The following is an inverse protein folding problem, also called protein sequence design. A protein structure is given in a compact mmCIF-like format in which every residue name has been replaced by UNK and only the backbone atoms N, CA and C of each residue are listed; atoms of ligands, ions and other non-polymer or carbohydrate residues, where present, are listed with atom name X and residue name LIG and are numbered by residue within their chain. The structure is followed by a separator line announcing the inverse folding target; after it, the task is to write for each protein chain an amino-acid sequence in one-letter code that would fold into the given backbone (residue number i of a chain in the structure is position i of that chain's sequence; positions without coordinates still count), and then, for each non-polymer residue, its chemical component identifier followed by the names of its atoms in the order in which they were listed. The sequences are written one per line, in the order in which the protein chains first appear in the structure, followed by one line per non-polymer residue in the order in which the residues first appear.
data_IF_142595707453
#
_entry.id   IF_142595707453
#
_cell.length_a   1.000
_cell.length_b   1.000
_cell.length_c   1.000
_cell.angle_alpha   90.00
_cell.angle_beta   90.00
_cell.angle_gamma   90.00
#
_symmetry.space_group_name_H-M   'P 1'
#
loop_
_entity.id
_entity.type
_entity.pdbx_description
1 polymer ?
#
# COMPACT_ATOMS: atom_id res chain seq x y z
N UNK A 1 -7.79 60.65 22.12
CA UNK A 1 -6.65 59.53 22.19
C UNK A 1 -7.21 58.67 22.31
N UNK A 2 -6.64 57.25 21.93
CA UNK A 2 -6.86 56.02 21.85
C UNK A 2 -6.42 55.61 23.10
N UNK A 3 -7.57 54.69 23.59
CA UNK A 3 -7.24 54.28 25.02
C UNK A 3 -6.77 51.99 24.50
N UNK A 4 -5.82 51.44 25.18
CA UNK A 4 -5.41 50.06 25.13
C UNK A 4 -6.17 49.61 24.55
N UNK A 5 -7.60 49.11 24.72
CA UNK A 5 -8.29 48.58 24.22
C UNK A 5 -8.95 48.88 23.40
N UNK A 6 -8.97 50.02 22.70
CA UNK A 6 -9.54 50.64 21.24
C UNK A 6 -8.11 50.65 19.89
N UNK A 7 -6.86 50.50 20.50
CA UNK A 7 -6.41 49.80 19.85
C UNK A 7 -5.91 48.88 19.78
N UNK A 8 -5.87 47.80 20.62
CA UNK A 8 -6.08 46.14 20.24
C UNK A 8 -7.14 45.87 19.43
N UNK A 9 -8.22 46.48 20.05
CA UNK A 9 -9.24 46.22 18.58
C UNK A 9 -9.02 46.29 17.22
N UNK A 10 -8.73 47.72 17.38
CA UNK A 10 -8.63 48.07 15.85
C UNK A 10 -7.82 47.12 15.04
N UNK A 11 -6.83 46.80 16.02
CA UNK A 11 -4.88 46.12 15.49
C UNK A 11 -6.17 44.48 14.98
N UNK A 12 -6.98 44.02 16.03
CA UNK A 12 -7.67 42.67 15.80
C UNK A 12 -7.80 42.64 14.73
N UNK A 13 -8.85 43.62 14.26
CA UNK A 13 -10.20 44.06 13.27
C UNK A 13 -9.49 43.82 11.57
N UNK A 14 -8.18 44.61 11.73
CA UNK A 14 -6.99 45.00 10.74
C UNK A 14 -6.71 43.43 10.29
N UNK A 15 -6.04 42.88 10.50
CA UNK A 15 -5.62 41.27 11.30
C UNK A 15 -6.36 40.04 10.43
N UNK A 16 -7.59 40.32 11.18
CA UNK A 16 -8.85 39.36 10.56
C UNK A 16 -8.74 38.32 9.34
N UNK A 17 -8.01 38.68 8.18
CA UNK A 17 -7.45 38.11 7.59
C UNK A 17 -6.12 36.70 7.36
N UNK A 18 -5.89 37.16 9.08
CA UNK A 18 -4.63 35.99 9.22
C UNK A 18 -5.19 35.01 10.26
N UNK A 19 -4.55 33.97 10.40
CA UNK A 19 -4.90 32.62 11.33
C UNK A 19 -5.13 33.64 12.89
N UNK A 20 -6.35 33.13 13.31
CA UNK A 20 -6.19 32.85 14.67
C UNK A 20 -5.35 33.23 15.79
N UNK A 21 -4.40 31.73 15.63
CA UNK A 21 -3.35 31.60 16.30
C UNK A 21 -2.14 32.54 16.41
N UNK A 22 -2.05 33.12 14.62
CA UNK A 22 -1.07 34.42 14.80
C UNK A 22 -1.36 35.56 15.47
N UNK A 23 -2.90 35.71 14.82
CA UNK A 23 -3.33 37.31 15.96
C UNK A 23 -3.55 37.00 17.15
N UNK A 24 -3.56 36.19 17.47
CA UNK A 24 -3.49 36.22 18.82
C UNK A 24 -1.89 36.35 19.79
N UNK A 25 -0.98 35.53 18.94
CA UNK A 25 0.34 36.02 19.33
C UNK A 25 0.85 37.51 19.00
N UNK A 26 0.52 38.05 18.13
CA UNK A 26 0.41 39.79 17.58
C UNK A 26 -0.13 40.76 18.65
N UNK A 27 -1.19 40.03 18.98
CA UNK A 27 -2.13 40.90 20.43
C UNK A 27 -1.38 40.18 21.51
N UNK A 28 -1.24 39.66 21.92
CA UNK A 28 -0.45 39.21 23.38
C UNK A 28 1.36 39.81 23.17
N UNK A 29 1.81 39.94 22.38
CA UNK A 29 2.92 40.48 22.25
C UNK A 29 2.64 42.29 21.96
N UNK A 30 1.94 43.21 21.63
CA UNK A 30 1.25 44.67 21.95
C UNK A 30 1.06 44.57 23.28
N UNK A 31 0.17 43.74 23.90
CA UNK A 31 -0.36 43.71 25.17
C UNK A 31 0.92 44.17 26.29
N UNK A 32 2.01 42.95 26.11
CA UNK A 32 3.05 43.22 26.81
C UNK A 32 4.12 44.28 27.05
N UNK A 33 4.04 44.82 25.75
CA UNK A 33 4.57 46.41 25.22
C UNK A 33 4.01 47.19 25.85
N UNK A 34 3.13 47.16 25.54
CA UNK A 34 2.04 48.61 26.15
C UNK A 34 1.83 48.43 27.78
N UNK A 35 2.09 47.22 28.38
CA UNK A 35 2.14 46.97 30.15
C UNK A 35 3.55 47.70 30.43
N UNK A 36 4.73 46.84 30.06
CA UNK A 36 5.93 47.67 29.74
C UNK A 36 6.18 48.91 29.69
N UNK A 37 6.20 49.92 29.07
CA UNK A 37 6.03 51.19 29.02
C UNK A 37 4.81 51.87 29.81
N UNK A 38 4.03 51.20 30.44
CA UNK A 38 3.45 51.90 31.73
C UNK A 38 3.92 51.64 32.77
N UNK A 39 4.66 50.69 32.99
CA UNK A 39 5.70 50.14 34.09
C UNK A 39 6.58 51.30 34.49
N UNK A 40 7.30 51.33 32.85
CA UNK A 40 8.29 52.78 32.96
C UNK A 40 7.58 53.87 33.17
N UNK A 41 6.92 54.05 33.43
CA UNK A 41 6.05 55.39 33.93
C UNK A 41 5.49 56.60 32.90
N UNK A 42 5.16 55.72 31.59
CA UNK A 42 3.97 56.28 30.34
C UNK A 42 2.77 56.40 30.47
N UNK A 43 1.80 56.97 30.11
CA UNK A 43 0.43 56.91 29.99
C UNK A 43 0.41 56.17 28.82
N UNK A 44 -0.68 55.08 29.15
CA UNK A 44 -1.61 54.27 27.95
C UNK A 44 -1.44 55.05 26.39
N UNK A 45 -2.16 56.17 26.72
CA UNK A 45 -2.34 56.68 25.80
C UNK A 45 -0.64 57.35 25.00
N UNK A 46 0.13 57.77 26.02
CA UNK A 46 1.61 58.07 25.36
C UNK A 46 2.42 56.81 25.05
N UNK A 47 2.30 55.84 25.06
CA UNK A 47 2.47 54.58 25.02
C UNK A 47 2.29 54.33 23.20
N UNK A 48 0.84 54.04 23.26
CA UNK A 48 0.64 54.02 21.78
C UNK A 48 0.62 55.00 20.85
N UNK A 49 1.27 56.33 21.26
CA UNK A 49 1.70 57.07 20.70
C UNK A 49 2.74 57.12 20.01
N UNK A 50 3.85 55.90 20.56
CA UNK A 50 5.02 55.98 20.61
C UNK A 50 5.35 54.69 19.39
N UNK A 51 4.07 53.68 19.12
CA UNK A 51 4.37 52.93 18.42
C UNK A 51 3.94 53.70 16.83
N UNK A 52 3.49 54.90 17.00
CA UNK A 52 3.45 55.25 15.02
C UNK A 52 2.10 54.91 14.62
N UNK A 53 1.85 55.06 13.26
CA UNK A 53 0.50 55.11 13.08
C UNK A 53 -0.17 53.73 12.35
N UNK A 54 -1.02 53.53 12.66
CA UNK A 54 -2.01 52.21 12.74
C UNK A 54 -1.90 51.45 11.80
N UNK A 55 -1.61 52.22 10.49
CA UNK A 55 -1.35 51.70 9.14
C UNK A 55 0.05 51.50 9.44
N UNK A 56 0.68 51.91 10.00
CA UNK A 56 2.28 51.60 9.43
C UNK A 56 2.34 49.95 10.29
N UNK A 57 2.03 49.61 10.98
CA UNK A 57 2.34 48.86 12.35
C UNK A 57 1.42 47.87 11.27
N UNK A 58 -0.21 47.87 10.84
CA UNK A 58 -0.14 46.64 10.25
C UNK A 58 0.40 46.22 9.19
N UNK A 59 0.87 47.02 8.38
CA UNK A 59 1.47 46.56 7.45
C UNK A 59 2.81 46.06 7.36
N UNK A 60 3.36 46.50 8.61
CA UNK A 60 4.58 45.69 8.96
C UNK A 60 4.38 44.42 9.54
N UNK A 61 3.33 44.12 10.28
CA UNK A 61 2.99 42.93 11.02
C UNK A 61 2.28 42.12 9.85
N UNK A 62 1.79 42.34 9.16
CA UNK A 62 1.34 41.70 7.75
C UNK A 62 2.28 41.12 7.05
N UNK A 63 3.78 41.89 6.68
CA UNK A 63 4.32 41.77 5.53
C UNK A 63 5.53 40.46 6.78
N UNK A 64 5.90 40.18 8.05
CA UNK A 64 6.17 39.61 8.91
C UNK A 64 5.44 38.59 8.69
N UNK A 65 4.41 37.87 8.61
CA UNK A 65 3.45 37.07 9.19
C UNK A 65 3.72 36.39 7.42
N UNK A 66 3.64 37.22 6.14
CA UNK A 66 3.90 36.67 5.03
C UNK A 66 4.87 36.15 4.72
N UNK A 67 6.32 36.48 4.84
CA UNK A 67 7.52 36.24 5.24
C UNK A 67 7.82 34.83 5.46
N UNK A 68 7.30 34.69 7.04
CA UNK A 68 6.95 33.49 8.39
C UNK A 68 6.97 32.50 7.47
N UNK A 69 5.15 32.70 6.80
CA UNK A 69 4.66 31.54 5.95
C UNK A 69 5.26 31.35 4.79
N UNK A 70 6.11 32.00 4.03
CA UNK A 70 6.69 31.45 2.73
C UNK A 70 8.08 31.01 3.09
N UNK A 71 8.89 31.27 4.49
CA UNK A 71 9.70 30.79 4.75
C UNK A 71 9.59 29.20 5.47
N UNK A 72 8.63 28.96 5.96
CA UNK A 72 7.91 27.64 6.53
C UNK A 72 7.54 26.65 5.56
N UNK A 73 7.69 27.08 4.15
CA UNK A 73 6.92 26.15 3.07
C UNK A 73 8.41 25.67 3.17
N UNK A 74 9.07 24.19 3.97
CA UNK A 74 9.93 23.63 3.60
C UNK A 74 9.19 22.63 2.34
N UNK A 75 9.52 22.72 1.62
CA UNK A 75 9.62 21.54 0.50
C UNK A 75 10.68 20.39 1.11
N UNK A 76 9.63 19.72 1.78
CA UNK A 76 10.05 17.92 2.07
C UNK A 76 10.85 17.40 1.14
N UNK A 77 12.02 17.46 0.98
CA UNK A 77 12.80 16.56 -0.06
C UNK A 77 12.27 14.91 -0.03
N UNK A 78 12.15 14.73 0.95
CA UNK A 78 11.69 13.41 1.36
C UNK A 78 10.24 13.19 0.12
N UNK A 79 9.46 13.92 0.32
CA UNK A 79 8.14 13.29 -0.74
C UNK A 79 8.71 13.73 -2.30
N UNK A 80 9.73 14.95 -2.71
CA UNK A 80 9.49 14.64 -3.80
C UNK A 80 10.45 13.43 -4.33
N UNK A 81 11.64 13.28 -3.84
CA UNK A 81 12.19 11.91 -3.84
C UNK A 81 11.13 10.53 -4.50
N UNK A 82 10.34 10.49 -3.06
CA UNK A 82 9.58 9.41 -3.05
C UNK A 82 8.47 9.58 -4.60
N UNK A 83 8.09 10.90 -4.93
CA UNK A 83 7.05 10.84 -6.15
C UNK A 83 8.28 11.12 -7.36
N UNK A 84 8.95 11.26 -7.89
CA UNK A 84 10.32 10.75 -8.61
C UNK A 84 10.60 9.32 -8.58
N UNK A 85 10.79 8.86 -7.12
CA UNK A 85 11.00 7.16 -7.32
C UNK A 85 9.33 6.39 -7.67
N UNK A 86 8.60 6.70 -7.01
CA UNK A 86 7.20 6.63 -7.48
C UNK A 86 6.77 6.39 -9.15
N UNK A 87 7.37 7.88 -10.11
CA UNK A 87 7.34 7.72 -11.59
C UNK A 87 8.11 6.88 -12.13
N UNK A 88 9.53 6.61 -11.57
CA UNK A 88 10.21 5.52 -12.33
C UNK A 88 9.92 4.18 -11.84
N UNK A 89 9.53 3.99 -10.88
CA UNK A 89 8.85 2.34 -10.07
C UNK A 89 7.32 1.66 -11.24
N UNK A 90 6.71 2.73 -11.38
CA UNK A 90 5.50 3.41 -12.20
C UNK A 90 5.57 2.14 -13.03
N UNK A 91 6.38 2.04 -14.32
CA UNK A 91 6.48 1.39 -15.69
C UNK A 91 7.16 -0.16 -15.19
N UNK A 92 7.64 0.09 -13.71
CA UNK A 92 8.02 -1.73 -13.10
C UNK A 92 6.85 -2.25 -12.62
N UNK A 93 6.40 -1.08 -12.06
CA UNK A 93 5.36 -2.69 -11.44
C UNK A 93 3.82 -2.68 -12.21
N UNK A 94 3.65 -2.31 -13.18
CA UNK A 94 2.75 -2.87 -14.62
C UNK A 94 3.33 -4.66 -14.88
N UNK A 95 4.53 -4.34 -15.14
CA UNK A 95 4.84 -5.47 -15.98
C UNK A 95 5.36 -6.57 -14.87
N UNK A 96 5.91 -5.97 -13.83
CA UNK A 96 5.56 -7.26 -12.36
C UNK A 96 4.22 -7.56 -11.63
N UNK A 97 3.14 -6.95 -12.22
CA UNK A 97 1.52 -6.93 -12.10
C UNK A 97 1.20 -8.12 -13.10
N UNK A 98 1.52 -7.95 -14.33
CA UNK A 98 0.85 -9.05 -15.48
C UNK A 98 2.07 -10.02 -15.27
N UNK A 99 3.02 -9.97 -14.87
CA UNK A 99 3.91 -11.33 -14.72
C UNK A 99 3.33 -12.19 -13.50
N UNK A 100 2.99 -11.55 -12.52
CA UNK A 100 2.11 -12.36 -10.82
C UNK A 100 1.28 -13.00 -11.42
N UNK A 101 0.21 -12.29 -12.06
CA UNK A 101 -1.28 -12.77 -12.67
C UNK A 101 -1.08 -13.65 -13.39
N UNK A 102 -0.21 -13.76 -14.55
CA UNK A 102 0.21 -14.85 -15.57
C UNK A 102 1.00 -16.53 -15.19
N UNK A 103 1.70 -15.73 -13.66
CA UNK A 103 2.14 -17.34 -12.84
C UNK A 103 1.02 -18.28 -12.02
N UNK A 104 -0.10 -17.14 -11.70
CA UNK A 104 -1.22 -18.16 -10.88
C UNK A 104 -1.79 -18.35 -12.19
N UNK A 105 -2.09 -17.90 -13.56
CA UNK A 105 -3.19 -18.44 -14.74
C UNK A 105 -2.40 -19.53 -14.83
N UNK A 106 -1.60 -19.71 -15.09
CA UNK A 106 -0.40 -20.62 -15.38
C UNK A 106 -0.53 -21.62 -14.32
N UNK A 107 -0.49 -21.41 -13.50
CA UNK A 107 -0.93 -22.63 -12.51
C UNK A 107 -2.08 -23.33 -12.45
N UNK A 108 -3.23 -22.75 -12.27
CA UNK A 108 -4.44 -23.34 -12.65
C UNK A 108 -4.59 -23.97 -14.11
N UNK A 109 -4.33 -23.48 -15.17
CA UNK A 109 -3.74 -23.72 -16.68
C UNK A 109 -3.62 -25.54 -16.26
N UNK A 110 -2.42 -25.44 -15.70
CA UNK A 110 -1.13 -26.69 -15.90
C UNK A 110 -2.21 -27.99 -14.35
N UNK A 111 -2.70 -27.64 -13.49
CA UNK A 111 -3.86 -28.68 -12.59
C UNK A 111 -4.96 -29.08 -13.38
N UNK A 112 -5.47 -28.08 -14.06
CA UNK A 112 -6.94 -28.73 -15.08
C UNK A 112 -6.69 -29.77 -16.10
N UNK A 113 -5.40 -29.34 -16.89
CA UNK A 113 -4.71 -29.83 -17.85
C UNK A 113 -4.18 -30.93 -17.85
N UNK A 114 -3.65 -31.16 -16.19
CA UNK A 114 -3.30 -32.69 -16.03
C UNK A 114 -4.52 -33.51 -15.35
N UNK A 115 -5.27 -32.59 -14.54
CA UNK A 115 -6.51 -33.55 -14.38
C UNK A 115 -7.44 -33.99 -15.71
N UNK A 116 -7.45 -33.15 -16.86
CA UNK A 116 -7.71 -33.87 -17.85
C UNK A 116 -6.86 -34.86 -18.49
N UNK A 117 -5.88 -34.95 -18.84
CA UNK A 117 -4.92 -35.55 -18.95
C UNK A 117 -4.98 -37.33 -18.16
N UNK A 118 -5.01 -37.48 -16.72
CA UNK A 118 -5.40 -38.54 -15.91
C UNK A 118 -6.79 -39.34 -16.23
N UNK A 119 -7.83 -38.20 -16.34
CA UNK A 119 -9.13 -38.59 -16.91
C UNK A 119 -9.10 -39.44 -18.57
N UNK A 120 -8.31 -38.78 -19.57
CA UNK A 120 -8.44 -39.30 -20.55
C UNK A 120 -7.71 -40.48 -20.42
N UNK A 121 -6.54 -40.50 -19.87
CA UNK A 121 -5.48 -41.75 -19.75
C UNK A 121 -6.35 -43.27 -18.97
N UNK A 122 -7.02 -42.68 -17.95
CA UNK A 122 -7.71 -44.03 -17.39
C UNK A 122 -8.99 -43.88 -18.01
N UNK A 123 -9.40 -43.26 -19.19
CA UNK A 123 -10.56 -44.05 -20.27
C UNK A 123 -10.16 -44.79 -21.20
N UNK A 124 -8.70 -44.49 -21.67
CA UNK A 124 -8.38 -44.48 -22.86
C UNK A 124 -7.60 -46.41 -22.41
N UNK A 125 -7.06 -46.49 -21.07
CA UNK A 125 -6.85 -47.61 -20.66
C UNK A 125 -8.00 -48.91 -20.46
N UNK A 126 -9.39 -48.21 -20.02
CA UNK A 126 -10.85 -48.97 -19.92
C UNK A 126 -10.88 -49.32 -21.11
N UNK A 127 -10.55 -48.61 -22.28
CA UNK A 127 -11.51 -48.46 -23.82
C UNK A 127 -10.57 -49.57 -24.35
N UNK A 128 -9.21 -49.84 -23.97
CA UNK A 128 -7.96 -50.56 -24.52
C UNK A 128 -8.44 -51.62 -24.22
N UNK A 129 -8.87 -51.91 -23.03
CA UNK A 129 -8.92 -53.51 -22.58
C UNK A 129 -9.71 -54.44 -23.04
N UNK A 130 -10.61 -54.14 -23.64
CA UNK A 130 -12.12 -54.94 -24.74
C UNK A 130 -10.89 -55.69 -25.46
N UNK A 131 -10.88 -54.79 -26.27
CA UNK A 131 -10.06 -55.51 -27.78
C UNK A 131 -8.85 -56.21 -27.08
N UNK A 132 -7.46 -55.48 -26.51
CA UNK A 132 -6.54 -56.56 -25.53
C UNK A 132 -6.74 -57.62 -25.26
N UNK A 133 -8.03 -58.08 -24.65
CA UNK A 133 -8.50 -58.91 -24.12
C UNK A 133 -8.99 -60.18 -25.09
N UNK A 134 -9.98 -59.58 -25.96
CA UNK A 134 -10.65 -60.18 -27.19
C UNK A 134 -8.97 -60.99 -27.85
N UNK A 135 -8.33 -59.94 -28.44
CA UNK A 135 -7.10 -60.56 -28.85
C UNK A 135 -6.00 -61.52 -28.20
N UNK A 136 -6.27 -61.51 -27.05
CA UNK A 136 -5.59 -62.25 -26.70
C UNK A 136 -6.34 -63.56 -26.14
N UNK A 137 -7.20 -63.76 -26.19
CA UNK A 137 -8.45 -64.93 -26.12
C UNK A 137 -8.25 -65.91 -27.40
N UNK A 138 -7.89 -65.08 -28.35
CA UNK A 138 -8.28 -65.25 -30.01
C UNK A 138 -6.89 -66.42 -30.28
N UNK A 139 -5.65 -65.57 -29.79
CA UNK A 139 -4.77 -66.03 -30.02
C UNK A 139 -3.75 -67.43 -28.94
N UNK A 140 -5.12 -68.02 -28.21
CA UNK A 140 -4.81 -69.14 -27.54
C UNK A 140 -3.83 -68.77 -26.04
N UNK A 141 -3.60 -67.54 -26.10
CA UNK A 141 -2.84 -67.22 -24.84
C UNK A 141 -3.18 -67.63 -23.39
N UNK A 142 -2.59 -68.31 -22.36
CA UNK A 142 -3.30 -68.90 -21.14
C UNK A 142 -4.15 -67.74 -20.34
N UNK A 143 -5.33 -68.53 -20.11
CA UNK A 143 -5.93 -67.68 -18.82
C UNK A 143 -5.54 -66.99 -17.51
N UNK A 144 -3.80 -67.90 -17.36
CA UNK A 144 -3.31 -67.05 -15.85
C UNK A 144 -2.52 -65.68 -16.54
N UNK A 145 -2.39 -65.10 -17.60
CA UNK A 145 -1.46 -64.53 -18.57
C UNK A 145 -2.68 -63.42 -18.34
N UNK A 146 -3.96 -63.88 -19.44
CA UNK A 146 -5.01 -62.33 -19.21
C UNK A 146 -5.79 -61.88 -18.13
N UNK A 147 -5.52 -62.88 -17.18
CA UNK A 147 -6.29 -62.09 -15.78
C UNK A 147 -5.04 -61.27 -14.83
N UNK A 148 -3.56 -61.78 -15.31
CA UNK A 148 -2.65 -60.46 -15.44
C UNK A 148 -2.97 -59.53 -15.71
N UNK A 149 -3.27 -59.57 -17.17
CA UNK A 149 -2.74 -58.68 -17.69
C UNK A 149 -4.21 -57.05 -17.33
N UNK A 150 -5.57 -57.26 -16.93
CA UNK A 150 -6.37 -57.09 -16.48
C UNK A 150 -6.39 -56.71 -14.87
N UNK A 151 -5.56 -57.13 -14.06
CA UNK A 151 -5.02 -56.94 -13.18
C UNK A 151 -4.24 -55.82 -13.24
N UNK A 152 -2.88 -56.05 -13.90
CA UNK A 152 -1.86 -54.67 -14.48
C UNK A 152 -2.55 -53.27 -14.64
N UNK A 153 -3.83 -53.28 -15.36
CA UNK A 153 -4.43 -52.27 -15.83
C UNK A 153 -5.43 -52.01 -15.22
N UNK A 154 -5.98 -52.36 -14.01
CA UNK A 154 -7.01 -51.58 -12.61
C UNK A 154 -5.77 -51.38 -11.76
N UNK A 155 -4.67 -51.90 -11.36
CA UNK A 155 -3.47 -50.96 -10.82
C UNK A 155 -3.43 -49.82 -11.45
N UNK A 156 -3.41 -49.82 -12.96
CA UNK A 156 -2.53 -48.58 -13.49
C UNK A 156 -3.85 -47.63 -12.95
N UNK A 157 -4.89 -47.98 -13.60
CA UNK A 157 -5.65 -46.94 -13.35
C UNK A 157 -6.12 -46.28 -11.49
N UNK A 158 -5.59 -47.05 -10.67
CA UNK A 158 -5.82 -47.19 -9.77
C UNK A 158 -4.28 -45.90 -9.48
N UNK A 159 -3.70 -46.18 -9.96
CA UNK A 159 -2.18 -45.71 -9.97
C UNK A 159 -2.51 -44.31 -10.01
N UNK A 160 -3.67 -44.01 -11.66
CA UNK A 160 -3.49 -42.94 -12.16
C UNK A 160 -4.26 -41.43 -11.17
N UNK A 161 -5.64 -42.47 -10.93
CA UNK A 161 -6.22 -41.77 -9.68
C UNK A 161 -5.83 -41.49 -8.20
N UNK A 162 -4.77 -42.22 -8.11
CA UNK A 162 -3.90 -41.38 -6.54
C UNK A 162 -2.63 -40.34 -7.27
N UNK A 163 -2.59 -40.38 -8.46
CA UNK A 163 -1.55 -39.06 -8.77
C UNK A 163 -2.59 -37.44 -9.44
N UNK A 164 -3.43 -38.20 -9.43
CA UNK A 164 -4.44 -37.27 -10.09
C UNK A 164 -4.63 -36.47 -8.44
N UNK A 165 -4.70 -37.04 -7.68
CA UNK A 165 -5.28 -36.23 -6.37
C UNK A 165 -3.91 -35.53 -5.56
N UNK A 166 -2.89 -36.09 -5.77
CA UNK A 166 -1.69 -35.47 -5.70
C UNK A 166 -1.11 -34.22 -6.27
N UNK A 167 -1.78 -34.58 -6.84
CA UNK A 167 -1.98 -33.12 -8.61
C UNK A 167 -2.50 -32.00 -7.35
N UNK A 168 -4.00 -32.31 -7.39
CA UNK A 168 -4.92 -30.88 -6.91
C UNK A 168 -4.13 -31.07 -5.33
N UNK A 169 -3.41 -31.81 -4.43
CA UNK A 169 -2.78 -31.60 -3.56
C UNK A 169 -1.86 -30.11 -3.31
N UNK A 170 -1.21 -30.67 -4.80
CA UNK A 170 0.57 -30.14 -5.10
C UNK A 170 -0.19 -28.58 -5.50
N UNK A 171 -1.23 -28.76 -6.22
CA UNK A 171 -1.63 -27.40 -6.67
C UNK A 171 -2.10 -26.32 -5.50
N UNK A 172 -2.58 -27.10 -4.55
CA UNK A 172 -3.15 -25.99 -3.39
C UNK A 172 -2.14 -25.56 -2.46
N UNK A 173 -0.98 -26.44 -2.60
CA UNK A 173 0.22 -26.09 -1.61
C UNK A 173 1.21 -25.25 -2.36
N UNK A 174 1.35 -24.99 -3.71
CA UNK A 174 1.70 -24.19 -4.43
C UNK A 174 0.93 -22.95 -4.37
N UNK A 175 0.12 -22.48 -4.27
CA UNK A 175 -0.94 -21.39 -3.86
C UNK A 175 -0.67 -21.25 -2.74
N UNK A 176 -0.23 -21.56 -1.99
CA UNK A 176 -0.45 -21.33 -0.72
C UNK A 176 0.85 -21.13 -0.52
N UNK A 177 1.71 -21.45 -0.84
CA UNK A 177 3.52 -21.10 -0.66
C UNK A 177 3.33 -19.57 -1.53
N UNK A 178 2.96 -19.64 -2.52
CA UNK A 178 3.04 -18.22 -3.47
C UNK A 178 2.13 -17.11 -2.25
N UNK A 179 0.94 -17.04 -1.65
CA UNK A 179 0.29 -16.51 -1.13
C UNK A 179 1.32 -15.99 0.29
N UNK A 180 1.76 -16.72 1.13
CA UNK A 180 2.70 -17.01 2.23
C UNK A 180 4.12 -16.08 1.51
N UNK A 181 4.49 -16.13 0.32
CA UNK A 181 5.77 -15.72 -0.11
C UNK A 181 5.08 -14.13 -0.03
N UNK A 182 4.07 -13.91 -0.53
CA UNK A 182 3.58 -12.14 -0.16
C UNK A 182 4.00 -11.58 0.63
N UNK A 183 2.76 -12.89 1.41
CA UNK A 183 2.33 -11.75 2.70
C UNK A 183 3.64 -11.74 4.25
N UNK A 184 4.29 -12.63 3.83
CA UNK A 184 6.06 -12.78 4.89
C UNK A 184 6.86 -11.47 4.00
N UNK A 185 6.48 -11.07 2.66
CA UNK A 185 7.50 -10.23 2.30
C UNK A 185 6.97 -8.82 2.27
N UNK A 186 5.31 -8.49 2.32
CA UNK A 186 4.84 -7.42 3.00
C UNK A 186 5.07 -7.19 4.63
N UNK A 187 5.33 -7.97 5.88
CA UNK A 187 5.00 -8.35 6.95
C UNK A 187 6.76 -7.88 6.94
N UNK A 188 7.73 -8.37 6.44
CA UNK A 188 8.89 -7.58 7.21
C UNK A 188 8.67 -6.14 6.88
N UNK A 189 8.46 -6.20 5.45
CA UNK A 189 8.74 -4.69 4.78
C UNK A 189 8.53 -3.61 6.24
N UNK A 190 6.95 -4.05 6.80
CA UNK A 190 6.29 -3.30 8.00
C UNK A 190 7.30 -3.24 9.17
N UNK A 191 7.45 -4.13 9.27
CA UNK A 191 8.72 -4.45 10.63
C UNK A 191 9.89 -3.19 10.42
N UNK A 192 10.92 -3.27 9.26
CA UNK A 192 11.50 -2.74 8.90
C UNK A 192 11.59 -1.41 9.40
N UNK A 193 10.54 -0.56 8.82
CA UNK A 193 9.52 0.89 8.28
C UNK A 193 8.94 1.11 10.05
N UNK A 194 9.08 0.32 10.71
CA UNK A 194 8.88 0.88 12.24
C UNK A 194 9.65 1.03 13.24
N UNK A 195 10.52 0.23 12.68
CA UNK A 195 12.42 0.20 13.92
C UNK A 195 13.30 1.49 13.38
N UNK A 196 13.01 1.69 12.21
CA UNK A 196 13.85 3.03 11.71
C UNK A 196 12.83 4.29 11.97
N UNK A 197 11.59 4.34 12.70
CA UNK A 197 10.87 5.49 13.17
C UNK A 197 10.71 5.51 14.63
N UNK A 198 11.54 4.89 15.31
CA UNK A 198 11.91 4.77 16.86
C UNK A 198 13.28 5.18 17.19
#
# INVERSE_FOLDING_TARGET
MMKKIEFLNSLKSRLKAFNESEVKSIMDFYDELIEEKKENGLTEEDAIASFGDMNHIVNKVSADLVLTRSNNQTSNPAKNFLIILGICASPILIPIGIALSAVVFSLVVVVFSLLISFLVSGIAILVALIPMVISMIMSGTEASIIVMAVGMSLVACAILSYLAILTIQGGKVALQTIIKFFSKKIKNKSEVNKNENN
#
